data_IF_788319518736
#
_entry.id   IF_788319518736
#
_cell.length_a   1.000
_cell.length_b   1.000
_cell.length_c   1.000
_cell.angle_alpha   90.00
_cell.angle_beta   90.00
_cell.angle_gamma   90.00
#
_symmetry.space_group_name_H-M   'P 1'
#
loop_
_entity.id
_entity.type
_entity.pdbx_description
1 polymer ?
#
# COMPACT_ATOMS: atom_id res chain seq x y z
N UNK A 1 -5.51 5.05 9.98
CA UNK A 1 -6.10 4.37 8.95
C UNK A 1 -6.04 4.07 8.04
N UNK A 2 -6.33 3.20 7.21
CA UNK A 2 -6.35 2.86 5.29
C UNK A 2 -7.11 2.28 5.34
N UNK A 3 -8.17 3.02 4.46
CA UNK A 3 -9.36 2.15 4.07
C UNK A 3 -8.46 1.48 2.67
N UNK A 4 -8.51 0.09 2.55
CA UNK A 4 -7.63 0.18 0.77
C UNK A 4 -9.02 -0.38 -0.13
N UNK A 5 -9.01 0.09 -1.14
CA UNK A 5 -9.94 -0.56 -2.23
C UNK A 5 -9.22 -1.31 -2.92
N UNK A 6 -9.29 -2.53 -3.29
CA UNK A 6 -8.34 -3.23 -4.02
C UNK A 6 -8.92 -4.25 -5.44
N UNK A 7 -8.52 -3.79 -6.64
CA UNK A 7 -9.17 -3.94 -7.77
C UNK A 7 -8.27 -4.73 -8.04
N UNK A 8 -8.29 -6.31 -8.92
CA UNK A 8 -7.42 -6.91 -9.54
C UNK A 8 -7.70 -7.20 -10.68
N UNK A 9 -7.32 -6.43 -11.68
CA UNK A 9 -7.69 -5.94 -12.81
C UNK A 9 -7.15 -6.90 -14.11
N UNK A 10 -7.83 -6.87 -14.95
CA UNK A 10 -7.38 -8.35 -16.59
C UNK A 10 -6.29 -7.44 -16.97
N UNK A 11 -5.11 -8.06 -17.66
CA UNK A 11 -4.22 -7.30 -18.04
C UNK A 11 -4.71 -6.82 -19.31
N UNK A 12 -5.40 -7.62 -19.94
CA UNK A 12 -5.27 -6.94 -21.40
C UNK A 12 -7.28 -5.98 -21.10
N UNK A 13 -7.70 -5.80 -20.00
CA UNK A 13 -8.27 -4.00 -19.54
C UNK A 13 -7.58 -3.27 -18.92
N UNK A 14 -6.25 -3.31 -18.89
CA UNK A 14 -5.45 -2.54 -18.20
C UNK A 14 -5.58 -1.17 -18.22
N UNK A 15 -5.21 -0.77 -19.79
CA UNK A 15 -5.75 0.26 -20.37
C UNK A 15 -7.14 1.19 -20.25
N UNK A 16 -8.19 0.08 -20.69
CA UNK A 16 -9.18 0.64 -20.66
C UNK A 16 -9.62 0.76 -19.32
N UNK A 17 -9.58 0.53 -17.98
CA UNK A 17 -9.58 0.57 -16.45
C UNK A 17 -8.71 1.88 -16.23
N UNK A 18 -7.69 1.87 -16.92
CA UNK A 18 -6.82 3.05 -16.34
C UNK A 18 -7.43 4.30 -16.70
N UNK A 19 -8.07 4.65 -17.86
CA UNK A 19 -8.66 5.54 -18.73
C UNK A 19 -10.24 5.85 -18.33
N UNK A 20 -11.03 4.45 -17.41
CA UNK A 20 -12.12 5.11 -16.81
C UNK A 20 -11.98 5.48 -15.68
N UNK A 21 -10.53 5.47 -14.68
CA UNK A 21 -9.87 5.82 -13.60
C UNK A 21 -9.32 7.14 -13.74
N UNK A 22 -9.15 7.81 -14.80
CA UNK A 22 -9.09 9.21 -15.21
C UNK A 22 -9.96 9.97 -15.29
N UNK A 23 -11.45 9.24 -16.07
CA UNK A 23 -12.52 9.87 -16.00
C UNK A 23 -13.17 9.89 -15.22
N UNK A 24 -13.11 9.10 -14.04
CA UNK A 24 -13.29 9.17 -12.51
C UNK A 24 -12.50 10.36 -11.77
N UNK A 25 -11.01 10.03 -12.06
CA UNK A 25 -10.70 11.59 -10.90
C UNK A 25 -11.15 12.89 -11.64
N UNK A 26 -11.19 13.20 -12.92
CA UNK A 26 -11.46 14.33 -13.32
C UNK A 26 -13.18 14.67 -13.09
N UNK A 27 -14.08 13.75 -12.91
CA UNK A 27 -14.91 14.36 -12.15
C UNK A 27 -15.09 14.30 -11.03
N UNK A 28 -14.24 13.49 -9.96
CA UNK A 28 -13.82 14.23 -9.01
C UNK A 28 -13.42 15.48 -8.76
N UNK A 29 -12.35 15.94 -9.66
CA UNK A 29 -12.08 17.43 -9.55
C UNK A 29 -12.93 18.05 -9.69
N UNK A 30 -14.08 18.27 -11.08
CA UNK A 30 -15.26 18.73 -11.00
C UNK A 30 -16.18 18.81 -10.67
N UNK A 31 -16.33 18.48 -9.41
CA UNK A 31 -17.27 18.07 -8.46
C UNK A 31 -17.02 17.99 -6.92
N UNK A 32 -15.43 18.51 -7.16
CA UNK A 32 -14.67 18.47 -5.56
C UNK A 32 -15.11 17.77 -4.11
N UNK A 33 -14.81 16.15 -4.28
CA UNK A 33 -15.52 15.53 -3.47
C UNK A 33 -14.77 15.36 -2.47
N UNK A 34 -15.42 15.42 -1.36
CA UNK A 34 -14.55 15.69 0.29
C UNK A 34 -14.10 14.68 0.85
N UNK A 35 -13.32 13.86 0.06
CA UNK A 35 -12.47 12.50 0.48
C UNK A 35 -11.01 12.64 -0.46
N UNK A 36 -9.92 11.54 -0.08
CA UNK A 36 -8.89 12.01 -0.82
C UNK A 36 -8.10 10.25 -0.91
N UNK A 37 -7.53 9.98 -2.11
CA UNK A 37 -6.64 8.37 -1.88
C UNK A 37 -5.51 8.93 -2.54
N UNK A 38 -4.58 7.93 -2.28
CA UNK A 38 -3.64 7.84 -3.06
C UNK A 38 -3.59 5.94 -3.61
N UNK A 39 -3.39 6.60 -5.13
CA UNK A 39 -2.97 5.07 -6.01
C UNK A 39 -1.85 4.42 -6.17
N UNK A 40 -1.79 3.26 -5.82
CA UNK A 40 -0.72 2.18 -6.25
C UNK A 40 -1.44 0.84 -7.16
N UNK A 41 -0.22 0.73 -7.65
CA UNK A 41 -0.51 -0.36 -8.99
C UNK A 41 0.50 -1.28 -8.78
N UNK A 42 0.36 -2.85 -8.49
CA UNK A 42 1.67 -3.72 -8.58
C UNK A 42 1.66 -4.23 -10.55
N UNK A 43 2.64 -4.47 -10.30
CA UNK A 43 3.27 -5.13 -11.71
C UNK A 43 2.41 -6.01 -12.42
N UNK A 44 1.40 -6.56 -11.43
CA UNK A 44 0.43 -7.78 -11.99
C UNK A 44 -1.19 -7.36 -12.16
N UNK A 45 -1.06 -5.86 -12.26
CA UNK A 45 -2.11 -5.00 -12.65
C UNK A 45 -3.19 -5.03 -11.36
N UNK A 46 -3.03 -5.43 -10.49
CA UNK A 46 -2.94 -5.12 -8.64
C UNK A 46 -3.51 -3.60 -8.52
N UNK A 47 -4.62 -2.82 -8.66
CA UNK A 47 -4.66 -1.51 -8.32
C UNK A 47 -5.17 -1.48 -6.67
N UNK A 48 -4.50 -0.38 -6.32
CA UNK A 48 -5.31 -0.15 -5.09
C UNK A 48 -5.68 1.18 -4.67
N UNK A 49 -6.57 1.97 -4.53
CA UNK A 49 -6.79 2.74 -3.28
C UNK A 49 -6.85 3.60 -2.17
N UNK A 50 -6.20 3.99 -1.78
CA UNK A 50 -5.80 4.32 -0.33
C UNK A 50 -6.01 5.28 0.44
N UNK A 51 -7.29 5.47 1.06
CA UNK A 51 -7.86 6.41 1.64
C UNK A 51 -7.60 6.34 3.03
N UNK A 52 -7.15 7.21 3.20
CA UNK A 52 -6.42 7.68 5.19
C UNK A 52 -7.71 8.13 5.45
N UNK A 53 -8.01 6.84 6.92
CA UNK A 53 -9.00 7.54 8.08
C UNK A 53 -8.81 7.63 9.06
N UNK A 54 -9.33 8.76 9.60
CA UNK A 54 -8.63 8.55 11.23
C UNK A 54 -9.60 7.75 12.01
N UNK A 55 -10.52 7.07 11.58
CA UNK A 55 -11.35 6.15 12.77
C UNK A 55 -12.43 5.57 11.84
N UNK A 56 -13.30 4.51 12.28
CA UNK A 56 -13.77 3.62 11.77
C UNK A 56 -15.33 4.16 11.53
N UNK A 57 -15.93 5.65 12.34
CA UNK A 57 -17.04 5.89 11.71
C UNK A 57 -16.90 6.72 10.61
N UNK A 58 -15.83 7.17 9.94
CA UNK A 58 -15.35 7.40 8.52
C UNK A 58 -16.06 6.45 7.71
N UNK A 59 -16.15 5.38 7.90
CA UNK A 59 -16.86 4.45 7.22
C UNK A 59 -18.39 4.57 7.07
N UNK A 60 -18.94 5.81 7.59
CA UNK A 60 -20.36 5.08 7.56
C UNK A 60 -20.79 6.49 6.65
N UNK A 61 -19.71 7.18 6.19
CA UNK A 61 -19.98 8.42 5.32
C UNK A 61 -19.92 8.56 4.11
N UNK A 62 -20.64 8.94 3.07
CA UNK A 62 -20.87 8.50 1.68
C UNK A 62 -19.91 9.54 1.02
N UNK A 63 -18.64 9.98 1.43
CA UNK A 63 -18.27 11.17 0.34
C UNK A 63 -18.74 11.20 -1.13
N UNK A 64 -18.97 10.44 -1.88
CA UNK A 64 -19.07 10.54 -3.16
C UNK A 64 -20.94 10.86 -3.46
N UNK A 65 -21.62 11.38 -2.50
CA UNK A 65 -23.14 10.95 -2.55
C UNK A 65 -23.77 12.34 -3.52
N UNK A 66 -23.08 13.56 -3.58
CA UNK A 66 -23.06 14.27 -3.90
C UNK A 66 -22.97 14.47 -5.12
N UNK A 67 -21.92 13.97 -5.75
CA UNK A 67 -20.93 13.47 -6.84
C UNK A 67 -22.33 12.67 -7.60
N UNK A 68 -22.56 11.40 -7.63
CA UNK A 68 -23.70 10.63 -7.80
C UNK A 68 -24.57 11.59 -7.89
N UNK A 69 -25.51 12.18 -6.98
CA UNK A 69 -26.54 12.87 -7.31
C UNK A 69 -26.50 13.93 -8.72
N UNK A 70 -25.42 14.41 -8.68
CA UNK A 70 -24.85 15.37 -9.98
C UNK A 70 -24.88 14.95 -11.21
N UNK A 71 -24.35 14.08 -11.17
CA UNK A 71 -23.95 12.79 -12.51
C UNK A 71 -24.96 12.32 -13.20
N UNK A 72 -26.11 11.27 -11.49
CA UNK A 72 -26.85 10.74 -12.29
C UNK A 72 -26.88 9.11 -12.95
N UNK A 73 -27.30 8.68 -13.75
CA UNK A 73 -27.10 7.50 -14.76
C UNK A 73 -25.55 7.29 -14.92
N UNK A 74 -24.64 8.77 -15.21
CA UNK A 74 -23.41 8.33 -15.69
C UNK A 74 -22.87 7.87 -14.80
N UNK A 75 -22.57 7.96 -12.93
CA UNK A 75 -22.31 8.01 -12.32
C UNK A 75 -22.04 6.26 -12.44
N UNK A 76 -23.26 5.21 -12.17
CA UNK A 76 -23.68 3.93 -12.19
C UNK A 76 -23.36 3.55 -13.61
N UNK A 77 -23.11 4.30 -14.80
CA UNK A 77 -22.75 3.54 -16.01
C UNK A 77 -20.59 3.65 -15.90
N UNK A 78 -20.65 4.64 -15.31
CA UNK A 78 -19.13 4.35 -14.97
C UNK A 78 -18.53 3.24 -14.15
N UNK A 79 -19.06 2.97 -13.05
CA UNK A 79 -19.07 1.42 -12.43
C UNK A 79 -19.29 0.75 -13.13
N UNK A 80 -20.70 0.62 -13.88
CA UNK A 80 -20.61 -0.63 -14.80
C UNK A 80 -19.38 -0.87 -16.17
N UNK A 81 -18.67 0.07 -16.60
CA UNK A 81 -17.71 0.12 -17.49
C UNK A 81 -16.10 -0.37 -16.43
N UNK A 82 -16.05 -0.11 -15.03
CA UNK A 82 -15.00 -0.74 -14.01
C UNK A 82 -15.23 -2.38 -13.77
N UNK A 83 -16.69 -2.36 -13.54
CA UNK A 83 -17.11 -3.97 -13.58
C UNK A 83 -16.69 -4.74 -14.16
N UNK A 84 -16.60 -4.31 -15.79
CA UNK A 84 -15.85 -5.56 -16.72
C UNK A 84 -14.77 -5.38 -16.65
N UNK A 85 -13.73 -4.99 -16.40
CA UNK A 85 -12.41 -4.74 -16.24
C UNK A 85 -11.54 -5.75 -14.92
N UNK A 86 -12.56 -5.81 -13.92
CA UNK A 86 -11.46 -6.75 -13.13
C UNK A 86 -12.23 -8.35 -12.79
N UNK A 87 -11.58 -9.09 -12.15
CA UNK A 87 -12.35 -10.31 -12.13
C UNK A 87 -13.23 -10.34 -10.60
N UNK A 88 -12.04 -9.46 -9.70
CA UNK A 88 -12.77 -9.42 -8.14
C UNK A 88 -12.35 -8.26 -8.07
N UNK A 89 -12.74 -7.96 -6.77
CA UNK A 89 -12.64 -6.61 -6.16
C UNK A 89 -13.05 -6.32 -4.95
N UNK A 90 -12.41 -5.67 -3.71
CA UNK A 90 -12.96 -5.59 -2.29
C UNK A 90 -12.33 -4.52 -1.55
N UNK A 91 -12.74 -4.31 -0.21
CA UNK A 91 -12.44 -3.17 0.93
C UNK A 91 -12.02 -4.05 1.95
N UNK A 92 -10.75 -3.22 2.91
CA UNK A 92 -10.01 -3.77 3.60
C UNK A 92 -9.64 -2.92 4.43
N UNK A 93 -9.15 -2.88 5.85
CA UNK A 93 -8.68 -1.57 6.08
C UNK A 93 -7.21 -2.46 6.94
N UNK A 94 -6.03 -1.28 6.64
CA UNK A 94 -4.98 -1.79 6.95
C UNK A 94 -4.59 -0.24 7.82
N UNK A 95 -3.40 -0.75 9.21
CA UNK A 95 -3.34 0.26 10.22
C UNK A 95 -1.19 -0.07 10.00
N UNK A 96 -1.22 1.95 9.42
CA UNK A 96 0.47 2.09 9.69
C UNK A 96 0.93 1.22 11.26
N UNK A 97 1.90 0.98 11.22
CA UNK A 97 2.82 0.24 12.43
C UNK A 97 4.34 1.07 12.51
N UNK A 98 3.96 2.39 13.30
CA UNK A 98 4.84 3.52 13.09
C UNK A 98 6.49 2.78 14.06
N UNK A 99 5.51 2.31 14.78
CA UNK A 99 6.60 1.62 15.77
C UNK A 99 7.42 0.23 15.65
N UNK A 100 7.02 0.22 14.03
CA UNK A 100 8.09 -1.12 13.65
C UNK A 100 8.65 -0.40 11.93
N UNK A 101 8.02 0.46 11.73
CA UNK A 101 8.31 1.22 10.60
C UNK A 101 10.10 2.06 11.10
N UNK A 102 11.04 1.84 9.72
CA UNK A 102 12.40 2.47 9.98
C UNK A 102 12.42 3.56 9.29
N UNK A 103 12.42 4.68 9.22
CA UNK A 103 11.94 6.16 8.52
C UNK A 103 13.27 6.47 7.73
N UNK A 104 13.03 7.25 6.69
CA UNK A 104 13.73 7.77 6.24
C UNK A 104 14.58 8.66 6.84
N UNK A 105 16.02 8.79 6.92
CA UNK A 105 17.09 10.12 7.77
C UNK A 105 16.49 11.31 7.01
N UNK A 106 16.37 12.04 8.04
CA UNK A 106 15.88 13.72 7.53
C UNK A 106 16.44 14.66 6.28
N UNK A 107 15.96 14.99 5.63
CA UNK A 107 16.36 15.66 4.38
C UNK A 107 16.31 14.61 3.15
N UNK A 108 16.16 13.37 3.34
CA UNK A 108 15.77 12.40 2.50
C UNK A 108 14.75 13.11 1.50
N UNK A 109 15.21 13.23 0.35
CA UNK A 109 14.18 13.44 -0.89
C UNK A 109 13.11 12.33 -1.33
N UNK A 110 11.98 12.39 -1.05
CA UNK A 110 11.31 11.68 -0.99
C UNK A 110 10.05 11.37 -2.20
N UNK A 111 10.35 13.02 -3.04
CA UNK A 111 9.05 13.06 -4.05
C UNK A 111 9.25 12.58 -5.22
N UNK A 112 10.58 11.81 -5.57
CA UNK A 112 10.16 11.06 -6.81
C UNK A 112 10.06 9.03 -6.84
N UNK A 113 10.30 8.90 -5.07
CA UNK A 113 9.96 7.52 -4.64
C UNK A 113 8.86 7.38 -4.74
N UNK A 114 8.15 6.61 -6.40
CA UNK A 114 7.46 5.98 -6.29
C UNK A 114 7.37 4.54 -6.56
N UNK A 115 8.33 4.29 -6.84
CA UNK A 115 8.19 2.55 -7.49
C UNK A 115 8.71 1.90 -5.49
N UNK A 116 7.57 0.80 -5.48
CA UNK A 116 7.80 0.38 -4.42
C UNK A 116 8.16 -1.28 -4.69
N UNK A 117 8.52 -2.09 -3.66
CA UNK A 117 8.56 -3.41 -3.41
C UNK A 117 8.04 -3.77 -1.66
N UNK A 118 7.10 -4.79 -1.87
CA UNK A 118 6.25 -5.03 -1.08
C UNK A 118 6.30 -6.51 -0.65
N UNK A 119 6.68 -6.20 0.83
CA UNK A 119 6.77 -7.84 1.10
C UNK A 119 5.66 -8.15 2.29
N UNK A 120 4.80 -9.16 1.93
CA UNK A 120 3.54 -9.79 3.11
C UNK A 120 3.78 -10.66 3.50
N UNK A 121 4.12 -10.68 5.42
CA UNK A 121 4.72 -11.76 5.92
C UNK A 121 3.23 -12.01 6.49
N UNK A 122 3.08 -13.38 6.10
CA UNK A 122 1.74 -14.09 6.90
C UNK A 122 2.01 -15.03 7.89
N UNK A 123 1.10 -14.60 9.17
CA UNK A 123 1.35 -15.76 9.92
C UNK A 123 0.28 -16.28 10.65
N UNK A 124 -0.26 -17.06 11.68
CA UNK A 124 -1.15 -17.85 12.63
C UNK A 124 -1.14 -16.73 13.60
N UNK A 125 -2.23 -16.23 13.88
CA UNK A 125 -3.10 -15.86 15.12
C UNK A 125 -2.12 -16.07 16.51
N UNK A 126 -2.04 -17.49 16.66
CA UNK A 126 -1.05 -17.73 17.69
C UNK A 126 0.21 -17.52 18.07
N UNK A 127 0.58 -16.58 16.45
CA UNK A 127 2.62 -16.30 16.32
C UNK A 127 2.34 -15.02 16.90
N UNK A 128 1.20 -13.77 17.20
CA UNK A 128 1.00 -12.32 16.60
C UNK A 128 2.38 -11.83 17.71
N UNK A 129 1.92 -12.15 18.61
CA UNK A 129 3.42 -11.27 19.99
C UNK A 129 4.49 -11.54 19.42
N UNK A 130 4.57 -13.46 18.80
CA UNK A 130 6.22 -13.21 18.37
C UNK A 130 6.46 -12.91 17.39
N UNK A 131 5.96 -12.83 16.19
CA UNK A 131 5.95 -12.13 14.72
C UNK A 131 5.93 -10.43 15.01
N UNK A 132 5.41 -9.70 16.09
CA UNK A 132 5.65 -8.58 16.41
C UNK A 132 6.81 -8.02 17.09
N UNK A 133 7.39 -9.03 18.16
CA UNK A 133 8.65 -8.76 18.60
C UNK A 133 9.82 -8.96 17.66
N UNK A 134 9.88 -10.16 16.95
CA UNK A 134 10.54 -10.13 15.66
C UNK A 134 10.65 -9.03 14.74
N UNK A 135 9.58 -8.44 14.07
CA UNK A 135 9.67 -7.50 13.50
C UNK A 135 10.11 -6.04 14.46
N UNK A 136 10.06 -6.02 15.30
CA UNK A 136 10.91 -4.74 16.44
C UNK A 136 12.24 -5.52 16.56
N UNK A 137 12.68 -6.17 16.87
CA UNK A 137 14.40 -6.34 16.68
C UNK A 137 14.65 -6.38 15.22
N UNK A 138 14.22 -6.32 14.09
CA UNK A 138 14.53 -6.01 12.78
C UNK A 138 14.84 -4.68 12.57
N UNK A 139 13.91 -3.48 13.16
CA UNK A 139 13.85 -2.04 13.00
C UNK A 139 15.55 -1.77 13.97
N UNK A 140 15.28 -2.09 15.30
CA UNK A 140 16.53 -1.96 16.29
C UNK A 140 17.57 -2.63 15.39
N UNK A 141 17.79 -3.98 14.82
CA UNK A 141 18.87 -3.79 14.04
C UNK A 141 19.54 -2.85 12.85
N UNK A 142 18.61 -2.43 12.34
CA UNK A 142 19.00 -1.47 11.36
C UNK A 142 19.01 0.02 11.90
N UNK A 143 18.58 0.13 13.24
CA UNK A 143 18.69 1.39 13.87
C UNK A 143 20.57 1.99 14.45
N UNK A 144 20.66 0.36 15.08
CA UNK A 144 21.99 -0.25 15.67
C UNK A 144 23.29 -0.17 14.50
N UNK A 145 22.44 -0.14 12.87
CA UNK A 145 24.03 -0.58 12.70
C UNK A 145 23.79 0.45 11.48
N UNK A 146 22.96 1.54 11.74
CA UNK A 146 23.02 2.96 11.05
C UNK A 146 22.39 2.78 9.23
N UNK A 147 21.70 2.03 9.32
CA UNK A 147 20.82 1.57 7.64
C UNK A 147 20.19 2.59 7.16
N UNK A 148 20.16 2.88 5.58
CA UNK A 148 19.97 3.78 4.80
C UNK A 148 18.52 3.63 4.15
N UNK A 149 18.96 1.97 4.20
CA UNK A 149 17.10 1.46 3.80
C UNK A 149 16.11 1.81 4.48
N UNK A 150 14.85 2.23 4.45
CA UNK A 150 13.90 2.73 4.99
C UNK A 150 12.51 2.02 4.51
N UNK A 151 11.90 1.65 5.33
CA UNK A 151 10.52 0.94 5.02
C UNK A 151 9.51 1.07 6.04
N UNK A 152 8.07 1.21 5.51
CA UNK A 152 7.18 1.46 6.17
C UNK A 152 6.93 -0.13 6.43
N UNK A 153 5.68 -0.35 7.39
CA UNK A 153 5.29 -1.40 8.03
C UNK A 153 3.76 -0.91 7.93
N UNK A 154 3.02 -1.37 7.57
CA UNK A 154 1.80 -1.40 7.91
C UNK A 154 1.02 -3.04 8.33
N UNK A 155 0.20 -3.18 8.58
CA UNK A 155 -0.33 -4.37 9.55
C UNK A 155 -1.82 -4.68 9.45
N UNK A 156 -2.46 -5.92 8.65
CA UNK A 156 -3.91 -6.12 8.82
C UNK A 156 -4.69 -5.90 9.78
N UNK A 157 -6.05 -5.24 9.78
CA UNK A 157 -7.28 -5.12 10.13
C UNK A 157 -8.61 -5.80 9.73
N UNK A 158 -9.18 -5.10 9.94
CA UNK A 158 -10.81 -5.99 9.31
C UNK A 158 -10.87 -5.72 7.54
N UNK A 159 -11.60 -6.97 7.21
CA UNK A 159 -11.84 -7.14 5.89
C UNK A 159 -10.91 -8.10 5.16
N UNK A 160 -9.84 -9.07 6.22
CA UNK A 160 -8.79 -9.68 5.56
C UNK A 160 -8.70 -11.19 6.77
N UNK A 161 -8.84 -12.01 5.38
CA UNK A 161 -9.00 -13.23 6.54
C UNK A 161 -7.87 -13.65 6.79
N UNK A 162 -7.10 -13.30 6.51
CA UNK A 162 -5.10 -13.55 6.60
C UNK A 162 -4.59 -12.25 7.50
N UNK A 163 -3.98 -12.68 8.53
CA UNK A 163 -2.80 -11.84 9.71
C UNK A 163 -1.54 -11.85 9.02
N UNK A 164 -1.13 -10.47 8.52
CA UNK A 164 0.24 -10.26 7.40
C UNK A 164 0.59 -9.09 8.06
N UNK A 165 2.05 -8.57 8.07
CA UNK A 165 2.80 -7.32 8.38
C UNK A 165 3.19 -7.06 6.92
N UNK A 166 2.80 -5.91 6.52
CA UNK A 166 3.27 -5.55 4.97
C UNK A 166 4.62 -4.76 5.35
N UNK A 167 5.51 -5.11 4.82
CA UNK A 167 6.86 -4.07 4.39
C UNK A 167 6.61 -3.58 3.19
N UNK A 168 6.73 -2.00 2.86
CA UNK A 168 6.83 -1.61 1.83
C UNK A 168 7.83 -0.52 2.02
N UNK A 169 9.06 -0.87 0.96
CA UNK A 169 10.02 -0.08 0.48
C UNK A 169 9.98 0.78 -0.54
N UNK A 170 10.05 2.20 -0.79
CA UNK A 170 10.28 2.94 -1.23
C UNK A 170 11.04 3.14 -2.56
N UNK A 171 11.54 3.19 -3.49
CA UNK A 171 12.79 3.37 -4.28
C UNK A 171 12.29 4.47 -5.15
N UNK A 172 13.26 5.21 -6.21
CA UNK A 172 13.10 5.53 -7.62
C UNK A 172 12.73 4.46 -8.43
N UNK A 173 13.58 3.56 -8.76
CA UNK A 173 13.05 2.72 -9.34
C UNK A 173 13.75 1.68 -9.08
N UNK A 174 13.41 -0.26 -9.85
CA UNK A 174 13.80 -1.37 -9.64
C UNK A 174 15.76 -1.23 -9.35
N UNK A 175 16.52 -0.26 -10.28
CA UNK A 175 17.43 -0.43 -10.35
C UNK A 175 18.30 0.12 -8.37
N UNK A 176 17.58 1.59 -8.67
CA UNK A 176 18.07 2.00 -7.36
C UNK A 176 17.35 1.16 -6.12
N UNK A 177 16.34 0.82 -6.31
CA UNK A 177 16.26 -0.76 -4.96
C UNK A 177 16.91 -1.26 -4.74
N UNK A 178 17.48 -2.42 -5.96
CA UNK A 178 18.53 -3.60 -5.76
C UNK A 178 19.71 -2.70 -5.42
N UNK A 179 20.32 -1.89 -5.59
CA UNK A 179 21.30 -0.91 -5.63
C UNK A 179 21.16 -0.64 -3.99
N UNK A 180 20.45 0.00 -3.25
CA UNK A 180 20.21 -0.23 -1.54
C UNK A 180 19.86 -1.15 -0.89
N UNK A 181 19.30 -2.07 -1.55
CA UNK A 181 18.86 -3.04 -0.66
C UNK A 181 20.28 -3.80 -0.53
N UNK A 182 21.15 -4.21 -1.58
CA UNK A 182 22.71 -4.73 -1.72
C UNK A 182 23.49 -4.00 -1.07
N UNK A 183 23.75 -2.72 -0.93
CA UNK A 183 24.64 -1.79 0.26
C UNK A 183 23.81 -1.87 1.63
N UNK A 184 22.78 -2.25 1.79
CA UNK A 184 22.30 -2.24 3.12
C UNK A 184 22.22 -3.84 4.02
N UNK A 185 22.58 -4.68 2.83
CA UNK A 185 23.29 -6.03 3.32
C UNK A 185 24.11 -5.94 4.01
N UNK A 186 25.15 -5.15 3.33
CA UNK A 186 26.78 -5.39 3.65
C UNK A 186 27.15 -4.14 4.81
N UNK A 187 25.81 -3.08 5.19
CA UNK A 187 25.95 -2.67 6.52
C UNK A 187 25.37 -3.66 7.58
N UNK A 188 24.61 -3.95 7.19
CA UNK A 188 23.91 -4.82 8.58
C UNK A 188 24.70 -6.33 8.92
N UNK A 189 25.53 -6.74 8.02
CA UNK A 189 26.39 -7.99 7.92
C UNK A 189 25.84 -9.10 7.69
N UNK A 190 26.60 -9.63 8.35
CA UNK A 190 26.21 -11.24 8.63
C UNK A 190 24.74 -11.82 9.62
N UNK A 191 25.16 -11.42 10.77
CA UNK A 191 24.25 -11.39 11.80
C UNK A 191 22.83 -10.91 11.48
N UNK A 192 22.65 -10.07 10.73
CA UNK A 192 21.23 -9.83 10.32
C UNK A 192 20.27 -11.33 10.03
N UNK A 193 20.91 -12.50 9.57
CA UNK A 193 20.16 -13.42 9.17
C UNK A 193 19.72 -14.05 11.01
N UNK A 194 20.27 -13.80 12.08
CA UNK A 194 19.90 -14.32 12.86
C UNK A 194 19.01 -13.47 13.90
N UNK A 195 18.56 -12.35 13.12
CA UNK A 195 17.39 -11.48 13.54
C UNK A 195 16.53 -11.51 12.36
N UNK A 196 16.45 -11.56 11.02
CA UNK A 196 15.43 -12.34 10.45
C UNK A 196 14.82 -13.49 10.70
N UNK A 197 15.82 -13.82 11.10
CA UNK A 197 14.87 -15.56 11.68
C UNK A 197 13.95 -15.45 12.58
N UNK A 198 14.01 -14.42 13.45
CA UNK A 198 13.07 -14.35 14.29
C UNK A 198 11.86 -13.72 13.99
N UNK A 199 11.87 -13.24 12.69
CA UNK A 199 10.02 -12.67 11.75
C UNK A 199 10.11 -14.40 10.95
N UNK A 200 10.74 -14.87 10.06
CA UNK A 200 10.81 -16.08 9.39
C UNK A 200 9.88 -17.19 9.43
N UNK A 201 10.52 -17.36 11.29
CA UNK A 201 10.13 -18.60 11.93
C UNK A 201 8.93 -18.87 12.33
N UNK A 202 8.07 -17.63 12.63
CA UNK A 202 6.67 -17.70 12.36
C UNK A 202 6.06 -17.16 11.12
N UNK A 203 6.71 -16.67 10.24
CA UNK A 203 5.79 -16.44 8.80
C UNK A 203 5.60 -17.56 8.10
N UNK A 204 4.27 -17.87 8.23
CA UNK A 204 3.36 -19.21 7.10
C UNK A 204 3.55 -19.22 5.50
N UNK A 205 3.64 -17.60 5.21
CA UNK A 205 3.67 -17.53 3.43
C UNK A 205 4.44 -16.00 3.56
N UNK A 206 5.25 -15.85 2.42
CA UNK A 206 5.73 -14.75 2.31
C UNK A 206 5.49 -14.78 0.69
N UNK A 207 4.58 -13.40 0.54
CA UNK A 207 4.89 -13.06 -1.02
C UNK A 207 5.51 -11.64 -1.11
N UNK A 208 6.38 -11.32 -2.45
CA UNK A 208 6.89 -10.32 -2.59
C UNK A 208 6.44 -9.73 -3.97
N UNK A 209 6.02 -8.26 -3.78
CA UNK A 209 5.24 -7.51 -4.91
C UNK A 209 5.90 -6.56 -5.43
N UNK A 210 6.15 -5.90 -6.81
CA UNK A 210 6.97 -4.82 -7.22
C UNK A 210 5.75 -4.00 -7.85
N UNK A 211 5.61 -2.49 -8.01
CA UNK A 211 4.86 -2.08 -8.67
C UNK A 211 5.16 -0.62 -8.07
N UNK A 212 4.51 0.56 -8.26
CA UNK A 212 4.53 1.83 -7.94
C UNK A 212 3.43 2.29 -7.52
N UNK A 213 3.32 3.45 -7.21
CA UNK A 213 2.87 4.69 -6.62
C UNK A 213 2.28 5.54 -8.10
N UNK A 214 1.22 6.04 -8.14
CA UNK A 214 0.12 6.43 -9.07
C UNK A 214 -0.42 7.61 -9.32
N UNK A 215 0.51 8.67 -8.61
CA UNK A 215 0.17 9.85 -8.02
C UNK A 215 -0.69 10.84 -9.40
N UNK A 216 -0.64 10.40 -10.57
CA UNK A 216 -1.55 10.87 -11.88
C UNK A 216 -3.13 9.91 -11.62
N UNK A 217 -3.26 8.67 -10.77
CA UNK A 217 -4.71 8.33 -10.15
C UNK A 217 -4.93 8.90 -9.04
N UNK A 218 -4.31 9.02 -8.37
CA UNK A 218 -4.55 9.67 -7.12
C UNK A 218 -5.47 10.77 -6.79
N UNK A 219 -6.32 10.94 -5.92
CA UNK A 219 -6.83 12.63 -5.64
C UNK A 219 -7.03 13.17 -4.47
N UNK A 220 -6.94 14.17 -4.19
CA UNK A 220 -7.31 15.02 -2.85
C UNK A 220 -8.33 16.62 -3.81
N UNK A 221 -9.18 17.02 -2.44
CA UNK A 221 -10.03 18.01 -2.91
C UNK A 221 -8.88 19.31 -3.24
N UNK A 222 -9.72 20.26 -3.42
CA UNK A 222 -9.36 21.89 -3.65
C UNK A 222 -9.99 22.32 -1.55
N UNK A 223 -8.88 22.74 -1.21
CA UNK A 223 -9.16 23.39 0.09
C UNK A 223 -10.02 24.88 -0.43
#
# INVERSE_FOLDING_TARGET
>A
MFLIHQDNVKPSKAMEYETIAKEFNDASIAHNVQTQWITAVRDDFTYYYITPIKNMAELDEDPMEDMAKAMGDKFGEMFERFNKCYDSHGSYLMRSVDALSYKAPEGTDMSDQNYRVWFMMHYKPKNAAKMKEGMKAVKELFESKGSKEYYNVYHTALGTMDNYYLVSIPAKDEIDSATRSKANQDVLGPDRYKTFNKVINYTEKMEEFRGKMRPDLSYSPKE
#
